data_IF_744332030212
#
_entry.id   IF_744332030212
#
_cell.length_a   1.000
_cell.length_b   1.000
_cell.length_c   1.000
_cell.angle_alpha   90.00
_cell.angle_beta   90.00
_cell.angle_gamma   90.00
#
_symmetry.space_group_name_H-M   'P 1'
#
loop_
_entity.id
_entity.type
_entity.pdbx_description
1 polymer ?
#
# COMPACT_ATOMS: atom_id res chain seq x y z
N UNK A 1 -10.55 -20.91 -15.15
CA UNK A 1 -9.62 -21.06 -15.23
C UNK A 1 -9.13 -19.73 -13.83
N UNK A 2 -8.83 -20.24 -13.00
CA UNK A 2 -8.19 -19.42 -11.75
C UNK A 2 -7.24 -18.93 -11.25
N UNK A 3 -6.74 -17.79 -11.67
CA UNK A 3 -5.39 -16.81 -11.82
C UNK A 3 -5.19 -16.98 -10.41
N UNK A 4 -5.06 -17.98 -9.65
CA UNK A 4 -4.17 -18.30 -8.15
C UNK A 4 -2.69 -18.30 -8.36
N UNK A 5 -1.84 -17.58 -7.72
CA UNK A 5 -0.57 -17.47 -7.64
C UNK A 5 0.07 -16.66 -8.62
N UNK A 6 0.20 -15.85 -9.07
CA UNK A 6 1.62 -14.68 -8.95
C UNK A 6 2.02 -14.09 -7.54
N UNK A 7 2.02 -14.89 -6.46
CA UNK A 7 3.07 -14.84 -5.06
C UNK A 7 4.50 -14.92 -5.54
N UNK A 8 4.66 -13.85 -6.83
CA UNK A 8 5.81 -13.65 -6.92
C UNK A 8 5.98 -12.67 -7.99
N UNK A 9 5.94 -11.26 -8.06
CA UNK A 9 6.61 -10.66 -8.87
C UNK A 9 7.69 -11.06 -9.27
N UNK A 10 8.14 -10.52 -10.31
CA UNK A 10 9.89 -10.73 -10.32
C UNK A 10 10.75 -9.95 -9.21
N UNK A 11 12.02 -11.22 -8.93
CA UNK A 11 12.75 -10.23 -8.00
C UNK A 11 12.77 -8.77 -7.87
N UNK A 12 12.66 -8.11 -9.49
CA UNK A 12 12.85 -6.60 -9.65
C UNK A 12 11.40 -6.04 -8.71
N UNK A 13 10.37 -6.76 -9.13
CA UNK A 13 8.83 -6.47 -9.07
C UNK A 13 9.07 -6.00 -7.26
N UNK A 14 9.02 -6.51 -6.89
CA UNK A 14 9.81 -7.53 -5.15
C UNK A 14 10.79 -6.15 -4.83
N UNK A 15 11.52 -5.94 -5.45
CA UNK A 15 12.37 -4.42 -4.78
C UNK A 15 11.74 -2.95 -5.27
N UNK A 16 10.82 -3.32 -6.47
CA UNK A 16 10.65 -1.53 -6.60
C UNK A 16 9.30 -1.52 -5.53
N UNK A 17 8.47 -2.70 -5.31
CA UNK A 17 7.43 -2.75 -4.44
C UNK A 17 7.98 -1.97 -3.13
N UNK A 18 9.38 -3.03 -2.63
CA UNK A 18 9.23 -2.55 -1.59
C UNK A 18 10.10 -0.99 -1.41
N UNK A 19 10.77 -0.41 -2.27
CA UNK A 19 10.88 0.85 -2.18
C UNK A 19 9.82 1.95 -2.47
N UNK A 20 8.43 1.46 -2.79
CA UNK A 20 7.32 2.45 -3.06
C UNK A 20 7.11 2.15 -1.40
N UNK A 21 7.37 1.25 -0.90
CA UNK A 21 6.69 0.84 0.23
C UNK A 21 7.28 1.98 1.58
N UNK A 22 8.37 1.76 1.23
CA UNK A 22 9.27 2.89 1.94
C UNK A 22 9.28 4.06 1.93
N UNK A 23 9.20 4.77 0.53
CA UNK A 23 9.05 6.10 -0.02
C UNK A 23 7.36 6.55 0.75
N UNK A 24 6.79 5.85 0.57
CA UNK A 24 5.01 6.27 0.82
C UNK A 24 5.59 6.07 2.21
N UNK A 25 5.49 5.30 3.14
CA UNK A 25 5.69 5.00 4.63
C UNK A 25 6.29 6.59 5.01
N UNK A 26 7.38 6.70 4.46
CA UNK A 26 8.19 7.80 5.00
C UNK A 26 7.69 9.05 4.64
N UNK A 27 7.02 8.93 3.55
CA UNK A 27 6.44 10.36 3.04
C UNK A 27 4.74 10.86 4.26
N UNK A 28 3.92 9.52 4.44
CA UNK A 28 2.76 9.95 4.62
C UNK A 28 3.42 10.23 6.84
N UNK A 29 4.51 9.85 6.99
CA UNK A 29 5.15 10.50 8.41
C UNK A 29 4.89 11.75 8.74
N UNK A 30 5.17 12.68 7.68
CA UNK A 30 5.17 13.89 7.80
C UNK A 30 3.70 14.10 8.06
N UNK A 31 3.71 14.91 9.09
CA UNK A 31 2.35 15.65 9.86
C UNK A 31 1.86 16.70 8.93
N UNK A 32 2.41 17.13 8.20
CA UNK A 32 2.06 18.07 7.36
C UNK A 32 2.99 18.08 6.23
N UNK A 33 2.49 18.37 4.85
CA UNK A 33 3.43 18.40 3.01
C UNK A 33 2.77 19.53 3.08
N UNK A 34 3.47 20.92 2.70
CA UNK A 34 3.34 21.80 1.66
C UNK A 34 3.00 20.95 0.19
N UNK A 35 2.48 21.82 -0.24
CA UNK A 35 1.94 21.52 -1.59
C UNK A 35 3.54 20.93 -2.94
N UNK A 36 4.49 21.67 -2.79
CA UNK A 36 5.84 21.44 -3.16
C UNK A 36 6.17 19.95 -2.53
N UNK A 37 6.32 19.89 -0.97
CA UNK A 37 6.74 18.66 -0.43
C UNK A 37 5.90 17.62 -0.85
N UNK A 38 4.06 17.88 -1.21
CA UNK A 38 3.79 16.47 -1.57
C UNK A 38 3.82 16.32 -2.98
N UNK A 39 4.54 17.40 -4.15
CA UNK A 39 4.63 17.01 -5.42
C UNK A 39 6.10 16.59 -5.62
N UNK A 40 7.04 17.14 -4.50
CA UNK A 40 8.50 16.28 -4.53
C UNK A 40 7.69 14.98 -4.05
N UNK A 41 7.09 14.18 -3.19
CA UNK A 41 6.79 12.87 -2.81
C UNK A 41 6.15 12.53 -3.67
N UNK A 42 4.85 12.94 -4.35
CA UNK A 42 4.69 12.28 -5.96
C UNK A 42 5.57 11.75 -6.93
N UNK A 43 6.77 12.99 -7.05
CA UNK A 43 8.06 12.62 -8.02
C UNK A 43 8.83 11.36 -7.40
N UNK A 44 8.99 11.82 -6.17
CA UNK A 44 10.03 10.07 -5.68
C UNK A 44 9.35 9.39 -5.69
N UNK A 45 7.73 8.72 -5.57
CA UNK A 45 6.96 7.62 -5.98
C UNK A 45 7.04 7.27 -7.17
N UNK A 46 7.13 7.94 -7.87
CA UNK A 46 7.09 7.92 -9.76
C UNK A 46 7.95 7.29 -10.08
N UNK A 47 9.15 7.88 -9.76
CA UNK A 47 10.48 7.57 -9.83
C UNK A 47 11.16 5.90 -9.49
N UNK A 48 10.15 5.66 -8.12
CA UNK A 48 10.55 4.33 -7.40
C UNK A 48 9.34 3.18 -8.25
N UNK A 49 8.63 3.43 -8.52
CA UNK A 49 8.03 2.75 -9.29
C UNK A 49 7.89 2.48 -10.61
N UNK A 50 9.07 3.71 -11.55
CA UNK A 50 9.51 3.13 -12.74
C UNK A 50 8.61 2.76 -13.43
N UNK A 51 7.28 3.24 -13.54
CA UNK A 51 6.16 3.19 -14.66
C UNK A 51 5.16 1.74 -13.91
N UNK A 52 5.91 1.53 -12.68
CA UNK A 52 4.53 0.07 -12.16
C UNK A 52 3.11 0.43 -11.59
N UNK A 53 2.31 0.99 -12.32
CA UNK A 53 1.35 1.90 -12.15
C UNK A 53 0.55 0.27 -10.63
N UNK A 54 0.29 -0.52 -11.46
CA UNK A 54 0.30 -1.96 -11.08
C UNK A 54 0.70 -2.11 -9.27
N UNK A 55 1.82 -2.16 -9.24
CA UNK A 55 2.75 -2.04 -8.07
C UNK A 55 2.50 -1.12 -7.07
N UNK A 56 2.25 0.06 -7.56
CA UNK A 56 1.76 1.38 -6.72
C UNK A 56 0.04 1.13 -6.64
N UNK A 57 -0.73 0.87 -7.15
CA UNK A 57 -2.06 0.37 -6.94
C UNK A 57 -2.05 -1.38 -6.12
N UNK A 58 -1.20 -2.33 -6.04
CA UNK A 58 -0.63 -2.83 -4.96
C UNK A 58 -0.49 -2.56 -4.03
N UNK A 59 0.26 -2.02 -3.29
CA UNK A 59 0.58 -1.11 -2.11
C UNK A 59 -0.80 -0.10 -1.69
N UNK A 60 -1.05 0.50 -2.51
CA UNK A 60 -2.61 1.36 -2.29
C UNK A 60 -3.62 0.65 -1.26
N UNK A 61 -3.99 -0.29 -2.23
CA UNK A 61 -5.14 -1.32 -1.83
C UNK A 61 -4.60 -1.74 -0.57
N UNK A 62 -3.55 -2.90 -0.49
CA UNK A 62 -3.27 -4.00 0.79
C UNK A 62 -2.77 -2.57 1.86
N UNK A 63 -2.59 -1.59 1.72
CA UNK A 63 -2.01 -1.04 3.38
C UNK A 63 -3.92 -0.07 3.67
N UNK A 64 -4.42 0.35 2.40
CA UNK A 64 -5.98 0.85 3.24
C UNK A 64 -6.70 -0.74 3.65
N UNK A 65 -6.85 -1.42 2.90
CA UNK A 65 -7.45 -2.97 3.59
C UNK A 65 -7.18 -3.47 4.52
N UNK A 66 -5.58 -3.68 4.91
CA UNK A 66 -5.20 -4.29 5.62
C UNK A 66 -5.30 -3.34 7.41
N UNK A 67 -4.86 -2.12 7.49
CA UNK A 67 -5.24 -0.85 8.05
C UNK A 67 -6.60 -0.40 8.71
N UNK A 68 -7.71 -0.80 7.60
CA UNK A 68 -8.86 -0.25 7.83
C UNK A 68 -9.48 -0.25 9.37
N UNK A 69 -9.79 0.36 10.23
CA UNK A 69 -10.14 0.40 11.63
C UNK A 69 -8.88 0.30 12.74
N UNK A 70 -7.67 0.54 12.41
CA UNK A 70 -6.48 0.44 13.39
C UNK A 70 -6.65 2.32 13.40
N UNK A 71 -5.65 1.95 14.64
CA UNK A 71 -5.45 3.52 15.43
C UNK A 71 -4.83 4.63 14.30
N UNK A 72 -3.74 4.20 13.70
CA UNK A 72 -2.96 4.62 12.57
C UNK A 72 -3.84 4.51 11.25
N UNK A 73 -5.02 4.10 10.72
CA UNK A 73 -5.60 4.24 9.27
C UNK A 73 -5.20 5.32 8.46
N UNK A 74 -5.23 6.75 9.57
CA UNK A 74 -5.00 7.71 8.61
C UNK A 74 -3.58 8.05 8.07
N UNK A 75 -2.73 7.53 8.80
CA UNK A 75 -1.58 7.38 8.17
C UNK A 75 -1.11 6.94 6.61
N UNK A 76 -2.00 5.30 6.86
CA UNK A 76 -1.87 4.66 5.60
C UNK A 76 -2.70 4.58 4.83
N UNK A 77 -4.12 5.76 4.82
CA UNK A 77 -4.87 6.36 4.07
C UNK A 77 -4.04 7.11 3.29
N UNK A 78 -3.09 7.85 3.95
CA UNK A 78 -2.53 8.72 3.43
C UNK A 78 -1.20 8.71 2.57
N UNK A 79 -0.63 7.07 3.00
CA UNK A 79 0.60 6.81 2.08
C UNK A 79 -0.40 6.29 0.63
N UNK A 80 -1.30 5.71 0.93
CA UNK A 80 -1.94 5.31 -0.38
C UNK A 80 -2.49 6.46 -1.29
N UNK A 81 -2.57 7.72 -0.55
CA UNK A 81 -3.35 8.70 -1.55
C UNK A 81 -2.17 8.97 -2.53
N UNK A 82 -1.21 9.01 -2.18
CA UNK A 82 -0.03 9.57 -2.24
C UNK A 82 0.97 8.73 -3.57
N UNK A 83 0.73 7.33 -3.81
CA UNK A 83 0.51 6.39 -4.06
C UNK A 83 -0.31 6.54 -5.63
N UNK A 84 -1.87 7.29 -5.45
CA UNK A 84 -2.87 7.04 -6.42
C UNK A 84 -2.21 8.52 -7.54
N UNK A 85 -2.02 9.37 -7.16
CA UNK A 85 -1.52 10.88 -7.01
C UNK A 85 -0.28 10.30 -8.25
N UNK A 86 0.61 9.54 -7.80
CA UNK A 86 2.14 8.96 -8.29
C UNK A 86 1.65 7.40 -9.85
N UNK A 87 0.34 8.13 -10.01
CA UNK A 87 -0.30 7.06 -10.83
C UNK A 87 -0.66 5.97 -10.78
N UNK A 88 -0.72 5.22 -9.66
CA UNK A 88 -1.41 4.10 -9.20
C UNK A 88 -1.97 3.80 -10.78
N UNK A 89 -2.93 2.60 -10.48
CA UNK A 89 -3.97 2.11 -11.15
C UNK A 89 -5.25 1.51 -10.51
N UNK A 90 -5.97 2.92 -10.70
CA UNK A 90 -7.12 2.92 -9.97
C UNK A 90 -8.13 1.48 -10.08
N UNK A 91 -8.18 1.02 -11.19
CA UNK A 91 -8.54 -0.07 -11.64
C UNK A 91 -8.60 -1.48 -10.40
N UNK A 92 -7.28 -1.25 -10.13
CA UNK A 92 -6.46 -2.65 -9.65
C UNK A 92 -6.59 -2.88 -8.17
N UNK A 93 -7.26 -1.46 -7.70
CA UNK A 93 -6.75 -1.02 -6.21
C UNK A 93 -7.65 -1.57 -5.25
N UNK A 94 -9.85 -2.13 -5.97
CA UNK A 94 -10.28 -2.29 -5.06
C UNK A 94 -9.99 -4.13 -4.75
N UNK A 95 -9.32 -4.93 -5.65
CA UNK A 95 -9.30 -5.98 -5.27
C UNK A 95 -8.14 -5.94 -4.30
N UNK A 96 -7.02 -5.30 -4.48
CA UNK A 96 -5.85 -5.26 -3.24
C UNK A 96 -6.70 -4.82 -1.93
N UNK A 97 -7.25 -3.68 -1.73
CA UNK A 97 -8.50 -3.63 -0.71
C UNK A 97 -8.72 -4.86 0.13
N UNK A 98 -9.61 -5.86 -1.01
CA UNK A 98 -10.05 -6.87 -0.42
C UNK A 98 -8.89 -8.18 0.36
N UNK A 99 -7.70 -8.38 -0.56
CA UNK A 99 -6.70 -9.18 0.04
C UNK A 99 -6.08 -8.43 1.21
N UNK A 100 -6.00 -6.99 1.37
CA UNK A 100 -5.62 -6.58 2.66
C UNK A 100 -6.85 -6.42 3.74
N UNK A 101 -8.00 -6.47 3.37
CA UNK A 101 -8.41 -6.89 4.43
C UNK A 101 -8.44 -8.30 4.68
N UNK A 102 -8.32 -9.18 4.08
CA UNK A 102 -8.46 -11.25 4.11
C UNK A 102 -7.17 -10.85 5.09
N UNK A 103 -6.13 -10.26 4.67
CA UNK A 103 -4.82 -10.70 5.60
C UNK A 103 -5.12 -10.17 7.24
N UNK A 104 -5.69 -8.75 7.07
CA UNK A 104 -5.65 -8.47 8.29
C UNK A 104 -6.75 -9.16 9.74
N UNK A 105 -7.93 -9.89 8.35
CA UNK A 105 -8.49 -11.33 8.93
C UNK A 105 -8.10 -12.06 9.94
N UNK A 106 -6.75 -12.49 9.11
CA UNK A 106 -5.98 -13.79 9.63
C UNK A 106 -5.55 -13.47 10.85
N UNK A 107 -4.48 -11.95 10.35
CA UNK A 107 -3.69 -11.91 11.69
C UNK A 107 -4.40 -11.75 12.99
N UNK A 108 -5.63 -10.67 12.98
CA UNK A 108 -6.77 -10.64 13.74
C UNK A 108 -6.99 -12.04 14.57
N UNK A 109 -7.80 -13.35 13.75
CA UNK A 109 -8.18 -14.17 14.19
C UNK A 109 -6.70 -14.69 14.97
N UNK A 110 -5.90 -14.86 14.52
CA UNK A 110 -4.39 -15.50 15.82
C UNK A 110 -4.45 -14.54 16.36
N UNK A 111 -4.52 -13.24 16.76
CA UNK A 111 -4.38 -12.57 17.73
C UNK A 111 -5.18 -13.04 18.84
N UNK A 112 -6.63 -13.19 18.43
CA UNK A 112 -7.57 -13.76 19.37
C UNK A 112 -7.00 -14.92 19.91
N UNK A 113 -6.53 -15.40 18.91
CA UNK A 113 -6.30 -17.19 19.95
C UNK A 113 -5.60 -17.09 20.46
N UNK A 114 -4.29 -16.21 20.47
CA UNK A 114 -2.91 -16.18 21.45
C UNK A 114 -3.18 -15.43 22.85
N UNK A 115 -4.90 -14.47 22.84
CA UNK A 115 -4.94 -13.98 23.98
C UNK A 115 -6.25 -14.60 24.67
N UNK A 116 -6.74 -15.41 24.65
CA UNK A 116 -8.23 -16.28 24.84
C UNK A 116 -8.34 -15.26 26.48
N UNK A 117 -9.87 -15.21 26.18
CA UNK A 117 -10.13 -14.21 27.43
C UNK A 117 -10.46 -15.42 28.77
#
# INVERSE_FOLDING_TARGET
MFYSMQVAGSERDRVTLAQIAGTAARHARRTTLSADQEQAAVGELIEAAAGRGDLLAQYAGLTVGFHEGDYDEALYLRAAQLCIEAGADSSLIPQWIDEGRRRASVVRAERRALTPA
#
